data_IF_707918350255
#
_entry.id   IF_707918350255
#
_cell.length_a   1.000
_cell.length_b   1.000
_cell.length_c   1.000
_cell.angle_alpha   90.00
_cell.angle_beta   90.00
_cell.angle_gamma   90.00
#
_symmetry.space_group_name_H-M   'P 1'
#
loop_
_entity.id
_entity.type
_entity.pdbx_description
1 polymer ?
#
# COMPACT_ATOMS: atom_id res chain seq x y z
N UNK A 1 8.96 -2.07 -21.48
CA UNK A 1 8.76 -2.04 -21.28
C UNK A 1 7.86 -1.99 -20.54
N UNK A 2 7.89 -1.95 -19.64
CA UNK A 2 7.08 -1.78 -19.10
C UNK A 2 7.05 -1.84 -18.77
N UNK A 3 6.45 -0.79 -18.46
CA UNK A 3 6.38 -0.41 -17.36
C UNK A 3 4.85 -0.03 -17.47
N UNK A 4 4.54 -0.85 -18.20
CA UNK A 4 2.67 -0.64 -18.42
C UNK A 4 2.56 -1.38 -17.06
N UNK A 5 2.78 -1.31 -16.12
CA UNK A 5 2.63 -1.84 -14.70
C UNK A 5 1.51 -0.45 -14.58
N UNK A 6 0.76 -1.15 -14.16
CA UNK A 6 -0.45 -0.33 -13.17
C UNK A 6 -0.36 0.64 -12.39
N UNK A 7 -0.12 1.89 -11.78
CA UNK A 7 0.18 2.18 -11.00
C UNK A 7 -0.21 2.39 -9.92
N UNK A 8 -1.64 1.82 -9.98
CA UNK A 8 -2.77 1.73 -8.98
C UNK A 8 -2.77 0.64 -8.17
N UNK A 9 -1.89 -0.35 -9.15
CA UNK A 9 -2.39 -1.42 -8.36
C UNK A 9 -1.94 -1.32 -6.89
N UNK A 10 -3.00 -2.19 -6.03
CA UNK A 10 -2.37 -1.93 -4.57
C UNK A 10 -0.89 -3.30 -3.95
N UNK A 11 -0.69 -4.07 -4.46
CA UNK A 11 0.62 -4.55 -4.25
C UNK A 11 1.64 -3.88 -4.21
N UNK A 12 2.10 -2.39 -5.45
CA UNK A 12 2.62 -2.28 -5.72
C UNK A 12 2.85 -1.05 -4.80
N UNK A 13 1.96 -0.32 -4.46
CA UNK A 13 2.07 1.03 -3.19
C UNK A 13 2.31 0.15 -1.98
N UNK A 14 1.57 -1.01 -1.80
CA UNK A 14 2.09 -1.73 -0.90
C UNK A 14 3.59 -2.30 -0.41
N UNK A 15 4.64 -2.82 -1.51
CA UNK A 15 5.44 -2.91 -1.45
C UNK A 15 6.42 -1.57 -1.69
N UNK A 16 6.22 -0.33 -2.16
CA UNK A 16 7.01 1.08 -1.74
C UNK A 16 6.13 1.31 -0.99
N UNK A 17 5.50 1.58 0.26
CA UNK A 17 5.26 1.71 1.21
C UNK A 17 6.45 0.83 2.19
N UNK A 18 6.55 -0.22 2.39
CA UNK A 18 7.41 -1.08 3.07
C UNK A 18 8.76 -0.44 2.65
N UNK A 19 9.52 -0.03 1.61
CA UNK A 19 10.41 0.39 0.95
C UNK A 19 10.98 1.76 1.92
N UNK A 20 10.03 2.75 1.85
CA UNK A 20 9.92 3.86 2.28
C UNK A 20 10.02 4.01 3.81
N UNK A 21 9.84 2.90 4.59
CA UNK A 21 9.61 2.33 6.05
C UNK A 21 11.26 2.04 6.15
N UNK A 22 11.49 1.44 5.71
CA UNK A 22 12.99 0.95 5.34
C UNK A 22 13.93 2.01 5.63
N UNK A 23 13.73 3.08 4.78
CA UNK A 23 14.28 4.14 4.34
C UNK A 23 14.30 5.49 5.61
N UNK A 24 13.39 4.69 6.71
CA UNK A 24 12.88 6.04 7.39
C UNK A 24 11.87 7.08 7.19
N UNK A 25 11.58 6.84 6.33
CA UNK A 25 10.36 8.04 5.19
C UNK A 25 8.68 7.22 5.97
N UNK A 26 8.56 7.93 7.06
CA UNK A 26 7.30 6.98 7.96
C UNK A 26 6.22 8.06 6.78
N UNK A 27 6.42 9.04 6.47
CA UNK A 27 4.87 10.22 6.33
C UNK A 27 4.89 9.80 5.14
N UNK A 28 5.96 9.71 4.04
CA UNK A 28 5.71 8.98 2.81
C UNK A 28 4.84 7.78 2.68
N UNK A 29 5.26 6.26 3.68
CA UNK A 29 4.69 5.45 3.75
C UNK A 29 3.46 5.16 4.39
N UNK A 30 2.90 6.33 4.94
CA UNK A 30 1.56 5.77 5.60
C UNK A 30 1.02 6.78 4.51
N UNK A 31 1.72 7.76 3.73
CA UNK A 31 0.46 8.40 2.23
C UNK A 31 0.28 7.61 1.41
N UNK A 32 1.63 6.35 0.99
CA UNK A 32 1.15 5.46 0.05
C UNK A 32 0.36 4.27 0.73
N UNK A 33 0.05 3.94 2.20
CA UNK A 33 -0.80 3.27 2.41
C UNK A 33 -1.98 3.41 2.59
N UNK A 34 -1.86 4.67 2.88
CA UNK A 34 -3.61 5.09 2.56
C UNK A 34 -3.95 5.55 1.19
N UNK A 35 -3.08 5.39 0.53
CA UNK A 35 -3.86 5.11 -1.07
C UNK A 35 -4.11 4.08 -1.22
N UNK A 36 -3.83 3.33 -0.55
CA UNK A 36 -4.01 1.76 -1.03
C UNK A 36 -5.42 1.90 -0.56
N UNK A 37 -5.79 2.13 1.01
CA UNK A 37 -7.08 2.30 1.70
C UNK A 37 -8.11 3.00 0.97
N UNK A 38 -7.80 3.88 0.23
CA UNK A 38 -8.24 4.19 -0.98
C UNK A 38 -9.17 3.73 -2.10
N UNK A 39 -8.21 3.29 -2.53
CA UNK A 39 -8.38 2.35 -4.16
C UNK A 39 -9.71 1.49 -3.64
N UNK A 40 -10.58 1.06 -5.02
CA UNK A 40 -12.11 0.34 -5.00
C UNK A 40 -11.32 -0.90 -5.11
N UNK A 41 -12.16 -2.36 -4.60
CA UNK A 41 -11.83 -2.93 -4.64
C UNK A 41 -12.63 -3.48 -5.80
N UNK A 42 -11.81 -4.05 -6.64
CA UNK A 42 -11.31 -4.84 -7.90
C UNK A 42 -12.43 -6.21 -7.67
N UNK A 43 -13.17 -6.60 -8.45
CA UNK A 43 -13.74 -7.77 -8.27
C UNK A 43 -13.03 -8.87 -9.05
N UNK A 44 -12.18 -9.07 -9.71
CA UNK A 44 -11.04 -9.77 -10.26
C UNK A 44 -9.93 -9.99 -9.23
N UNK A 45 -9.66 -8.90 -8.27
CA UNK A 45 -8.48 -9.21 -7.40
C UNK A 45 -9.10 -8.94 -6.45
N UNK A 46 -9.49 -9.38 -5.55
CA UNK A 46 -11.09 -9.06 -4.42
C UNK A 46 -10.15 -9.29 -3.05
N UNK A 47 -9.17 -10.50 -3.14
CA UNK A 47 -8.63 -11.46 -2.05
C UNK A 47 -7.83 -10.43 -2.02
N UNK A 48 -6.88 -10.17 -2.86
CA UNK A 48 -5.77 -9.47 -2.86
C UNK A 48 -5.82 -7.94 -2.59
N UNK A 49 -7.02 -7.68 -2.94
CA UNK A 49 -7.21 -5.93 -2.67
C UNK A 49 -7.34 -5.89 -1.15
N UNK A 50 -8.42 -7.23 -0.76
CA UNK A 50 -8.72 -7.15 0.89
C UNK A 50 -7.47 -7.53 1.67
N UNK A 51 -6.22 -8.57 1.04
CA UNK A 51 -5.39 -8.36 1.79
C UNK A 51 -4.51 -7.23 1.58
N UNK A 52 -4.20 -6.69 1.00
CA UNK A 52 -3.45 -5.32 1.13
C UNK A 52 -4.14 -4.28 1.68
N UNK A 53 -5.49 -4.01 1.64
CA UNK A 53 -6.12 -3.12 2.29
C UNK A 53 -5.56 -3.58 4.00
N UNK A 54 -6.02 -4.83 3.98
CA UNK A 54 -5.31 -4.97 5.58
C UNK A 54 -3.98 -4.28 5.80
N UNK A 55 -3.01 -5.52 5.00
CA UNK A 55 -2.15 -4.80 5.10
C UNK A 55 -1.80 -3.04 5.60
N UNK A 56 -2.17 -2.98 4.98
CA UNK A 56 -2.22 -1.34 5.01
C UNK A 56 -2.71 -0.52 6.56
N UNK A 57 -3.67 -1.21 6.45
CA UNK A 57 -4.28 -0.68 8.15
C UNK A 57 -3.51 -1.30 8.96
N UNK A 58 -2.79 -2.28 8.86
CA UNK A 58 -2.33 -3.05 9.98
C UNK A 58 -0.60 -2.10 10.30
N UNK A 59 0.05 -2.12 8.79
CA UNK A 59 1.27 -1.16 8.69
C UNK A 59 1.16 0.89 9.55
N UNK A 60 -0.05 1.39 8.90
CA UNK A 60 -0.47 2.62 9.31
C UNK A 60 -0.31 2.45 10.65
N UNK A 61 -0.80 1.70 11.43
CA UNK A 61 -1.20 1.74 12.99
C UNK A 61 0.33 1.25 13.51
N UNK A 62 0.97 0.71 13.15
CA UNK A 62 2.70 0.56 14.07
C UNK A 62 3.25 2.12 13.51
N UNK A 63 2.87 2.51 12.36
CA UNK A 63 3.33 3.51 11.90
C UNK A 63 3.38 5.19 13.29
N UNK A 64 1.90 5.00 13.41
CA UNK A 64 1.78 5.71 14.51
C UNK A 64 2.20 5.41 15.90
N UNK A 65 2.29 4.13 15.99
CA UNK A 65 2.83 4.08 17.76
C UNK A 65 4.09 4.18 17.84
N UNK A 66 4.62 4.23 16.73
CA UNK A 66 6.27 4.95 16.75
C UNK A 66 6.62 6.33 17.27
#
# INVERSE_FOLDING_TARGET
>A
MSCSIAPTNSVTLVYAAELEIDRGESLKAASLLEAVLSLPIDPDWEFENIRDKTLAKSMLERLRTL
#
